data_IF_250359903311
#
_entry.id   IF_250359903311
#
_cell.length_a   1.000
_cell.length_b   1.000
_cell.length_c   1.000
_cell.angle_alpha   90.00
_cell.angle_beta   90.00
_cell.angle_gamma   90.00
#
_symmetry.space_group_name_H-M   'P 1'
#
loop_
_entity.id
_entity.type
_entity.pdbx_description
1 polymer ?
#
# COMPACT_ATOMS: atom_id res chain seq x y z
N UNK A 1 -25.89 -27.58 -25.88
CA UNK A 1 -25.21 -26.69 -26.45
C UNK A 1 -25.33 -25.00 -25.90
N UNK A 2 -26.35 -24.68 -25.05
CA UNK A 2 -25.81 -23.86 -24.24
C UNK A 2 -24.88 -23.37 -23.11
N UNK A 3 -24.22 -24.20 -22.90
CA UNK A 3 -22.53 -24.24 -22.27
C UNK A 3 -21.93 -23.29 -23.24
N UNK A 4 -21.43 -23.61 -24.41
CA UNK A 4 -21.04 -22.86 -25.40
C UNK A 4 -21.14 -21.60 -25.60
N UNK A 5 -22.56 -21.17 -26.00
CA UNK A 5 -22.94 -20.15 -26.03
C UNK A 5 -22.70 -18.56 -24.88
N UNK A 6 -23.02 -19.49 -23.84
CA UNK A 6 -22.81 -18.41 -22.75
C UNK A 6 -21.16 -18.41 -22.63
N UNK A 7 -20.36 -19.14 -22.63
CA UNK A 7 -19.22 -18.97 -22.64
C UNK A 7 -18.26 -17.98 -24.08
N UNK A 8 -19.28 -18.35 -25.26
CA UNK A 8 -18.98 -17.02 -26.52
C UNK A 8 -19.42 -15.56 -25.75
N UNK A 9 -20.84 -15.49 -25.03
CA UNK A 9 -20.86 -14.33 -24.43
C UNK A 9 -20.19 -13.81 -23.31
N UNK A 10 -19.77 -14.40 -22.56
CA UNK A 10 -18.47 -13.86 -20.95
C UNK A 10 -17.34 -13.90 -21.82
N UNK A 11 -16.55 -14.59 -23.20
CA UNK A 11 -16.15 -14.22 -23.91
C UNK A 11 -15.93 -13.05 -24.76
N UNK A 12 -17.33 -12.52 -24.93
CA UNK A 12 -17.14 -11.48 -25.98
C UNK A 12 -17.12 -9.95 -24.58
N UNK A 13 -17.73 -10.18 -23.74
CA UNK A 13 -18.03 -9.42 -22.74
C UNK A 13 -16.84 -8.73 -22.08
N UNK A 14 -16.11 -9.87 -21.56
CA UNK A 14 -14.69 -9.74 -20.81
C UNK A 14 -13.61 -9.39 -22.04
N UNK A 15 -14.11 -9.50 -23.26
CA UNK A 15 -13.07 -9.06 -24.57
C UNK A 15 -13.17 -7.83 -25.03
N UNK A 16 -14.97 -7.09 -24.79
CA UNK A 16 -15.37 -5.97 -25.03
C UNK A 16 -14.03 -4.94 -24.23
N UNK A 17 -14.46 -5.42 -22.69
CA UNK A 17 -14.04 -4.66 -21.63
C UNK A 17 -12.20 -4.36 -21.95
N UNK A 18 -12.05 -5.79 -22.46
CA UNK A 18 -10.14 -5.47 -22.66
C UNK A 18 -10.11 -4.33 -24.01
N UNK A 19 -10.89 -4.73 -24.97
CA UNK A 19 -10.60 -3.87 -26.16
C UNK A 19 -11.13 -2.39 -25.91
N UNK A 20 -12.07 -1.74 -25.16
CA UNK A 20 -11.99 -0.49 -24.63
C UNK A 20 -10.99 -0.39 -23.62
N UNK A 21 -10.43 -1.05 -22.56
CA UNK A 21 -8.81 -0.18 -22.15
C UNK A 21 -8.02 0.34 -22.81
N UNK A 22 -7.65 -1.16 -23.82
CA UNK A 22 -6.79 -0.75 -24.71
C UNK A 22 -7.01 0.86 -25.71
N UNK A 23 -8.38 0.35 -26.44
CA UNK A 23 -8.51 2.02 -27.31
C UNK A 23 -8.40 3.09 -26.62
N UNK A 24 -8.53 3.41 -25.15
CA UNK A 24 -8.68 4.23 -24.04
C UNK A 24 -6.91 4.79 -23.66
N UNK A 25 -6.28 3.58 -24.01
CA UNK A 25 -4.64 3.93 -23.08
C UNK A 25 -3.78 4.52 -24.89
N UNK A 26 -4.54 3.82 -25.78
CA UNK A 26 -3.84 3.92 -27.28
C UNK A 26 -4.35 5.76 -27.70
N UNK A 27 -5.51 6.07 -27.13
CA UNK A 27 -5.67 7.68 -27.28
C UNK A 27 -5.28 8.50 -26.69
N UNK A 28 -5.16 7.95 -25.16
CA UNK A 28 -4.27 8.77 -24.12
C UNK A 28 -3.18 8.95 -24.44
N UNK A 29 -2.70 7.81 -25.00
CA UNK A 29 -0.60 8.24 -25.30
C UNK A 29 -0.48 8.82 -26.31
N UNK A 30 -1.40 8.62 -28.13
CA UNK A 30 -1.78 8.93 -28.70
C UNK A 30 -2.22 10.57 -28.84
N UNK A 31 -2.82 10.93 -28.02
CA UNK A 31 -2.91 12.32 -27.99
C UNK A 31 -2.64 12.93 -27.24
N UNK A 32 -1.71 12.72 -26.12
CA UNK A 32 -0.95 13.26 -25.09
C UNK A 32 0.94 13.44 -25.65
N UNK A 33 1.14 12.45 -26.82
CA UNK A 33 2.83 12.08 -27.05
C UNK A 33 3.48 11.76 -25.98
N UNK A 34 3.33 11.82 -24.85
CA UNK A 34 4.05 11.47 -23.65
C UNK A 34 3.63 10.35 -22.78
N UNK A 35 3.97 9.46 -22.59
CA UNK A 35 3.90 7.70 -21.50
C UNK A 35 3.72 8.55 -20.34
N UNK A 36 3.23 8.88 -19.54
CA UNK A 36 2.54 9.48 -18.07
C UNK A 36 2.38 8.43 -17.24
N UNK A 37 3.75 7.98 -16.27
CA UNK A 37 3.78 6.71 -15.75
C UNK A 37 3.46 7.51 -14.29
N UNK A 38 2.98 8.56 -13.99
CA UNK A 38 3.15 9.01 -12.16
C UNK A 38 1.80 8.54 -12.21
N UNK A 39 0.57 7.84 -12.17
CA UNK A 39 -0.37 7.24 -11.54
C UNK A 39 0.18 5.79 -10.86
N UNK A 40 1.25 4.92 -11.73
CA UNK A 40 1.55 3.48 -11.35
C UNK A 40 2.70 4.05 -10.17
N UNK A 41 2.96 5.33 -10.43
CA UNK A 41 4.31 5.55 -9.24
C UNK A 41 3.84 5.81 -7.80
N UNK A 42 2.75 6.77 -8.20
CA UNK A 42 1.91 7.30 -6.66
C UNK A 42 1.43 5.77 -6.19
N UNK A 43 0.72 5.46 -6.94
CA UNK A 43 0.21 3.74 -5.92
C UNK A 43 1.61 3.07 -5.34
N UNK A 44 1.97 2.91 -6.12
CA UNK A 44 3.40 2.29 -5.56
C UNK A 44 4.01 2.76 -4.24
N UNK A 45 4.41 3.88 -4.07
CA UNK A 45 5.08 4.55 -3.12
C UNK A 45 3.30 4.38 -2.09
N UNK A 46 2.47 4.59 -2.21
CA UNK A 46 1.25 4.48 -1.38
C UNK A 46 1.37 3.02 -0.71
N UNK A 47 1.57 1.94 -1.49
CA UNK A 47 1.89 0.77 -1.42
C UNK A 47 2.84 0.55 -0.06
N UNK A 48 3.93 0.86 -0.59
CA UNK A 48 5.10 1.05 -0.16
C UNK A 48 4.97 1.68 1.63
N UNK A 49 4.18 3.08 1.86
CA UNK A 49 3.67 3.42 2.64
C UNK A 49 2.84 2.78 3.88
N UNK A 50 2.21 2.18 3.40
CA UNK A 50 1.03 0.91 3.68
C UNK A 50 2.01 -0.31 4.63
N UNK A 51 2.78 -0.58 3.79
CA UNK A 51 3.68 -1.89 4.38
C UNK A 51 4.60 -1.53 5.33
N UNK A 52 5.90 0.14 4.93
CA UNK A 52 6.18 -0.03 6.21
C UNK A 52 5.43 0.41 7.42
N UNK A 53 4.59 1.59 7.40
CA UNK A 53 3.90 1.35 8.55
C UNK A 53 3.43 0.15 9.07
N UNK A 54 2.94 -0.98 8.04
CA UNK A 54 2.93 -2.38 8.60
C UNK A 54 3.67 -2.64 9.62
N UNK A 55 4.78 -2.66 9.00
CA UNK A 55 6.21 -2.96 9.47
C UNK A 55 6.46 -2.54 10.85
N UNK A 56 6.45 -1.30 11.07
CA UNK A 56 6.63 -0.19 12.32
C UNK A 56 5.53 -0.70 13.43
N UNK A 57 4.58 -1.32 13.09
CA UNK A 57 3.54 -1.68 14.36
C UNK A 57 4.07 -3.16 14.16
N UNK A 58 4.63 -3.84 13.50
CA UNK A 58 4.99 -5.24 13.71
C UNK A 58 6.57 -5.28 14.28
N UNK A 59 7.09 -3.98 14.65
CA UNK A 59 8.51 -4.06 15.13
C UNK A 59 8.63 -4.52 16.50
N UNK A 60 8.89 -5.57 17.09
CA UNK A 60 9.40 -6.83 17.96
C UNK A 60 11.30 -6.46 18.53
N UNK A 61 10.80 -6.63 19.80
CA UNK A 61 11.91 -6.90 20.51
C UNK A 61 12.50 -7.96 21.30
N UNK A 62 13.62 -8.63 20.97
CA UNK A 62 13.98 -9.63 21.99
C UNK A 62 13.81 -9.65 23.67
N UNK A 63 12.87 -9.64 24.00
CA UNK A 63 13.11 -9.46 25.67
C UNK A 63 13.04 -11.13 26.04
N UNK A 64 14.84 -10.78 27.25
CA UNK A 64 14.79 -12.67 27.95
C UNK A 64 14.31 -12.45 28.82
N UNK A 65 13.10 -13.60 29.00
CA UNK A 65 12.49 -13.88 30.07
C UNK A 65 13.05 -15.01 30.83
N UNK A 66 13.16 -15.03 32.22
CA UNK A 66 14.14 -15.47 32.59
C UNK A 66 12.79 -17.22 33.22
N UNK A 67 11.55 -16.86 33.24
CA UNK A 67 10.47 -17.22 33.70
C UNK A 67 10.55 -19.15 32.86
N UNK A 68 10.80 -18.86 31.34
CA UNK A 68 10.94 -19.93 30.99
C UNK A 68 12.55 -20.57 30.48
N UNK A 69 12.72 -21.90 30.08
CA UNK A 69 13.94 -22.17 29.75
C UNK A 69 13.59 -22.88 28.70
N UNK A 70 14.69 -22.18 27.65
CA UNK A 70 14.22 -23.07 26.37
C UNK A 70 15.02 -24.35 26.38
N UNK A 71 15.05 -25.24 25.14
CA UNK A 71 14.92 -27.01 25.26
C UNK A 71 16.45 -26.79 25.64
N UNK A 72 17.63 -26.18 25.83
CA UNK A 72 19.00 -25.97 26.57
C UNK A 72 19.63 -25.02 28.18
N UNK A 73 17.99 -24.93 28.13
CA UNK A 73 18.01 -24.54 29.77
C UNK A 73 18.24 -23.01 29.98
N UNK A 74 18.78 -22.65 28.41
CA UNK A 74 18.97 -21.16 28.60
C UNK A 74 17.61 -19.84 28.80
N UNK A 75 17.65 -19.00 29.37
CA UNK A 75 16.25 -17.93 29.51
C UNK A 75 15.99 -17.89 28.13
N UNK A 76 14.76 -18.03 27.87
CA UNK A 76 13.98 -17.94 26.65
C UNK A 76 13.61 -16.40 26.01
N UNK A 77 14.31 -16.30 24.80
CA UNK A 77 14.12 -14.88 23.98
C UNK A 77 12.95 -14.92 23.43
N UNK A 78 11.82 -14.03 24.25
CA UNK A 78 10.58 -14.13 23.65
C UNK A 78 10.37 -12.76 23.20
N UNK A 79 10.42 -12.87 21.78
CA UNK A 79 10.23 -11.14 20.82
C UNK A 79 8.86 -10.52 21.27
N UNK A 80 8.70 -9.68 22.00
CA UNK A 80 7.54 -8.81 22.69
C UNK A 80 8.00 -7.76 21.43
N UNK A 81 6.24 -7.31 20.78
CA UNK A 81 6.44 -6.76 19.99
C UNK A 81 6.39 -5.32 20.84
N UNK A 82 7.07 -4.42 19.76
CA UNK A 82 7.04 -3.05 20.95
C UNK A 82 5.67 -2.22 21.39
N UNK A 83 4.76 -2.57 20.50
CA UNK A 83 3.55 -2.06 20.61
C UNK A 83 2.84 -2.59 22.50
N UNK A 84 3.51 -3.91 22.26
CA UNK A 84 2.60 -4.53 23.54
C UNK A 84 3.32 -4.05 25.03
N UNK A 85 4.69 -3.58 24.84
CA UNK A 85 5.26 -2.67 25.60
C UNK A 85 4.90 -1.34 26.34
N UNK A 86 4.49 -0.83 25.44
CA UNK A 86 4.00 1.06 25.36
C UNK A 86 2.18 0.93 25.68
N UNK A 87 1.62 -0.25 25.33
CA UNK A 87 -0.11 0.31 25.49
C UNK A 87 -0.52 -1.12 26.18
N UNK A 88 0.52 -1.88 26.25
CA UNK A 88 -0.29 -3.32 27.26
C UNK A 88 -0.40 -4.53 26.16
N UNK A 89 -0.55 -5.63 27.05
CA UNK A 89 -0.29 -7.20 26.28
C UNK A 89 -1.90 -7.04 25.10
N UNK A 90 -3.01 -6.67 25.65
CA UNK A 90 -4.22 -6.36 25.31
C UNK A 90 -4.49 -5.72 23.94
N UNK A 91 -3.96 -4.33 24.73
CA UNK A 91 -4.10 -3.49 23.23
C UNK A 91 -2.74 -3.36 21.96
N UNK A 92 -1.55 -4.23 22.89
CA UNK A 92 -0.44 -4.29 21.83
C UNK A 92 -1.14 -5.30 20.90
N UNK A 93 -1.69 -6.63 21.26
CA UNK A 93 -2.10 -7.70 20.38
C UNK A 93 -3.37 -7.32 19.30
N UNK A 94 -4.21 -6.65 20.01
CA UNK A 94 -5.17 -5.95 19.23
C UNK A 94 -4.97 -5.41 18.02
N UNK A 95 -4.02 -4.23 18.46
CA UNK A 95 -3.22 -3.56 16.72
C UNK A 95 -2.63 -4.10 15.97
N UNK A 96 -1.36 -5.54 16.36
CA UNK A 96 -1.35 -6.17 15.70
C UNK A 96 -1.99 -6.49 15.13
N UNK A 97 -3.02 -7.44 15.12
CA UNK A 97 -4.06 -8.25 14.73
C UNK A 97 -4.66 -6.90 13.40
N UNK A 98 -5.02 -6.05 13.76
CA UNK A 98 -5.59 -4.80 12.98
C UNK A 98 -4.55 -3.86 12.55
N UNK A 99 -2.71 -4.39 12.09
CA UNK A 99 -2.01 -3.77 11.59
C UNK A 99 -2.17 -3.14 10.05
N UNK A 100 -2.50 -4.74 9.40
CA UNK A 100 -3.03 -4.10 7.91
C UNK A 100 -3.85 -2.89 7.49
N UNK A 101 -5.08 -3.22 8.10
CA UNK A 101 -6.08 -2.39 7.84
C UNK A 101 -6.30 -0.87 8.60
N UNK A 102 -5.67 -0.68 9.73
CA UNK A 102 -4.93 0.40 10.37
C UNK A 102 -3.58 1.20 9.38
N UNK A 103 -2.55 0.21 8.99
CA UNK A 103 -1.59 0.60 7.66
C UNK A 103 -1.99 1.22 6.35
N UNK A 104 -3.19 0.74 6.16
CA UNK A 104 -3.89 1.43 5.12
C UNK A 104 -4.47 2.87 5.15
N UNK A 105 -5.36 2.92 6.22
CA UNK A 105 -5.75 4.05 6.75
C UNK A 105 -4.87 5.33 7.05
N UNK A 106 -3.54 4.88 7.71
CA UNK A 106 -2.50 5.92 7.90
C UNK A 106 -1.84 6.35 6.47
N UNK A 107 -1.61 4.96 5.29
CA UNK A 107 -1.09 5.77 4.16
C UNK A 107 -1.88 7.07 3.34
N UNK A 108 -3.20 6.72 3.68
CA UNK A 108 -3.94 7.99 2.61
C UNK A 108 -3.73 9.47 3.31
N UNK A 109 -3.67 9.80 4.54
CA UNK A 109 -3.20 10.96 4.82
C UNK A 109 -1.41 11.09 4.77
N UNK A 110 -0.82 10.13 4.27
CA UNK A 110 0.68 10.36 4.21
C UNK A 110 0.76 10.80 2.55
N UNK A 111 0.19 9.86 2.13
CA UNK A 111 -0.36 9.85 0.34
C UNK A 111 -0.68 11.30 -0.16
N UNK A 112 -1.49 12.11 0.58
CA UNK A 112 -2.39 13.26 0.54
C UNK A 112 -1.23 14.64 1.00
N UNK A 113 -0.20 14.77 2.20
CA UNK A 113 1.04 15.51 2.47
C UNK A 113 1.74 15.43 0.96
N UNK A 114 1.92 13.94 0.62
CA UNK A 114 3.14 13.53 -0.28
C UNK A 114 2.74 14.26 -1.25
N UNK A 115 1.58 14.17 -1.96
CA UNK A 115 1.12 14.94 -3.67
C UNK A 115 0.76 16.25 -3.06
N UNK A 116 1.08 17.06 -1.64
CA UNK A 116 0.54 18.07 -1.33
C UNK A 116 2.11 18.91 -1.67
N UNK A 117 3.41 18.19 -0.98
CA UNK A 117 4.51 18.16 -1.37
C UNK A 117 4.88 18.43 -2.36
N UNK A 118 4.68 17.52 -3.48
CA UNK A 118 4.70 17.24 -4.93
C UNK A 118 4.20 18.67 -5.27
N UNK A 119 3.14 19.20 -5.60
CA UNK A 119 2.65 20.23 -5.97
C UNK A 119 3.14 21.43 -5.71
N UNK A 120 3.49 21.73 -4.03
CA UNK A 120 3.70 22.83 -3.73
C UNK A 120 5.33 22.98 -4.25
N UNK A 121 5.99 21.91 -3.73
CA UNK A 121 7.65 22.01 -3.95
C UNK A 121 8.10 21.61 -5.65
N UNK A 122 8.25 20.57 -5.86
CA UNK A 122 8.58 20.00 -7.22
C UNK A 122 8.01 20.42 -8.53
N UNK A 123 6.54 20.66 -8.41
CA UNK A 123 6.12 20.88 -9.76
C UNK A 123 6.34 22.72 -10.08
N UNK A 124 5.56 23.03 -8.76
CA UNK A 124 5.71 24.48 -8.73
C UNK A 124 7.46 24.97 -9.14
N UNK A 125 8.23 24.66 -8.68
CA UNK A 125 9.86 24.31 -8.84
C UNK A 125 10.03 24.59 -10.09
N UNK A 126 9.69 23.40 -10.60
CA UNK A 126 10.34 22.36 -12.08
C UNK A 126 9.14 23.42 -13.19
N UNK A 127 7.86 23.30 -13.31
CA UNK A 127 7.15 23.67 -14.05
C UNK A 127 6.77 25.11 -14.57
N UNK A 128 7.14 26.28 -13.74
CA UNK A 128 6.78 27.55 -13.26
C UNK A 128 5.55 27.74 -13.90
N UNK A 129 4.46 26.89 -13.80
CA UNK A 129 3.03 27.06 -14.55
C UNK A 129 2.37 28.84 -13.50
N UNK A 130 1.95 29.75 -14.39
CA UNK A 130 1.71 30.96 -13.79
C UNK A 130 0.79 31.21 -13.93
N UNK A 131 -0.70 29.97 -13.67
CA UNK A 131 -1.86 30.43 -13.60
C UNK A 131 -2.68 29.54 -12.37
N UNK A 132 -2.05 29.07 -11.39
CA UNK A 132 -2.52 29.24 -10.03
C UNK A 132 -2.05 29.12 -8.72
N UNK A 133 -2.57 30.57 -8.97
CA UNK A 133 -3.32 30.89 -7.88
C UNK A 133 -4.96 31.11 -7.24
#
# INVERSE_FOLDING_TARGET
MDAIFLQILNGLDKGSAYALIALGLTLIFGTLGVVNFAHGALFMLGSFCAVTLQKLFNLSYTVIDESQKDFLGNPLKVDVPYLESWFGPELGHALMNWSVPLAILFAIPIMIAIGFVMERGLIKHFYRRPHAD
#
